data_IF_179107224927
#
_entry.id   IF_179107224927
#
_cell.length_a   1.000
_cell.length_b   1.000
_cell.length_c   1.000
_cell.angle_alpha   90.00
_cell.angle_beta   90.00
_cell.angle_gamma   90.00
#
_symmetry.space_group_name_H-M   'P 1'
#
loop_
_entity.id
_entity.type
_entity.pdbx_description
1 polymer ?
#
# COMPACT_ATOMS: atom_id res chain seq x y z
N UNK A 1 -0.01 -2.50 -16.17
CA UNK A 1 -0.34 -3.85 -15.90
C UNK A 1 -0.87 -4.67 -17.18
N UNK A 2 -1.47 -4.40 -18.38
CA UNK A 2 -0.89 -4.95 -19.49
C UNK A 2 0.09 -5.67 -20.06
N UNK A 3 1.27 -4.69 -19.51
CA UNK A 3 2.66 -5.15 -19.98
C UNK A 3 2.98 -6.43 -18.43
N UNK A 4 2.48 -6.49 -16.94
CA UNK A 4 3.04 -7.23 -16.49
C UNK A 4 2.24 -8.71 -17.21
N UNK A 5 0.98 -8.21 -17.19
CA UNK A 5 0.70 -9.88 -18.04
C UNK A 5 1.22 -10.70 -19.38
N UNK A 6 2.05 -9.29 -19.65
CA UNK A 6 2.48 -9.80 -21.05
C UNK A 6 3.98 -10.38 -20.74
N UNK A 7 4.33 -9.71 -20.06
CA UNK A 7 5.90 -10.00 -19.36
C UNK A 7 5.55 -11.52 -18.87
N UNK A 8 4.82 -11.79 -17.95
CA UNK A 8 4.52 -13.30 -18.19
C UNK A 8 4.89 -15.05 -19.10
N UNK A 9 3.52 -13.96 -19.85
CA UNK A 9 4.13 -15.14 -21.20
C UNK A 9 5.61 -14.98 -21.97
N UNK A 10 6.17 -13.66 -21.39
CA UNK A 10 7.36 -13.64 -22.85
C UNK A 10 8.27 -14.09 -21.44
N UNK A 11 8.09 -14.53 -20.15
CA UNK A 11 9.24 -15.17 -19.37
C UNK A 11 8.88 -16.30 -19.18
N UNK A 12 7.15 -17.10 -19.35
CA UNK A 12 7.19 -18.57 -19.32
C UNK A 12 7.54 -18.98 -20.86
N UNK A 13 7.47 -18.73 -22.26
CA UNK A 13 8.23 -18.71 -23.22
C UNK A 13 9.70 -18.58 -23.17
N UNK A 14 10.37 -17.72 -23.06
CA UNK A 14 11.77 -17.56 -23.07
C UNK A 14 12.60 -18.16 -22.14
N UNK A 15 12.40 -18.93 -20.94
CA UNK A 15 12.28 -19.96 -19.59
C UNK A 15 12.11 -20.97 -19.80
N UNK A 16 12.33 -22.21 -20.39
CA UNK A 16 11.36 -23.03 -20.37
C UNK A 16 11.96 -23.98 -19.42
N UNK A 17 12.95 -23.88 -19.06
CA UNK A 17 13.33 -24.78 -17.52
C UNK A 17 12.51 -24.12 -16.24
N UNK A 18 11.91 -25.21 -16.05
CA UNK A 18 11.24 -24.99 -14.60
C UNK A 18 11.79 -24.93 -13.30
N UNK A 19 13.15 -24.99 -13.38
CA UNK A 19 13.77 -24.26 -12.17
C UNK A 19 14.73 -23.73 -12.38
N UNK A 20 14.30 -22.73 -13.26
CA UNK A 20 15.48 -22.04 -13.47
C UNK A 20 14.30 -20.47 -13.73
N UNK A 21 13.29 -20.78 -14.03
CA UNK A 21 12.34 -19.93 -13.97
C UNK A 21 11.51 -19.66 -12.51
N UNK A 22 11.65 -20.95 -11.52
CA UNK A 22 11.17 -20.89 -10.66
C UNK A 22 12.35 -19.92 -9.53
N UNK A 23 13.92 -20.26 -9.76
CA UNK A 23 14.50 -19.32 -9.39
C UNK A 23 14.62 -17.99 -9.92
N UNK A 24 13.96 -17.52 -11.34
CA UNK A 24 13.99 -16.48 -11.48
C UNK A 24 12.80 -15.67 -10.50
N UNK A 25 11.60 -16.36 -10.63
CA UNK A 25 10.62 -15.33 -9.72
C UNK A 25 11.40 -15.51 -8.79
N UNK A 26 11.45 -16.71 -7.51
CA UNK A 26 12.53 -16.46 -6.66
C UNK A 26 12.95 -14.98 -6.34
N UNK A 27 13.79 -14.78 -7.06
CA UNK A 27 14.82 -13.86 -7.39
C UNK A 27 14.07 -12.42 -7.28
N UNK A 28 13.02 -12.30 -8.31
CA UNK A 28 12.05 -11.28 -8.29
C UNK A 28 11.49 -10.80 -6.95
N UNK A 29 10.61 -11.66 -6.47
CA UNK A 29 10.03 -11.74 -5.09
C UNK A 29 10.64 -11.86 -4.17
N UNK A 30 11.94 -12.18 -3.98
CA UNK A 30 12.29 -12.20 -2.68
C UNK A 30 13.56 -10.55 -2.22
N UNK A 31 13.59 -10.57 -3.56
CA UNK A 31 15.33 -9.50 -3.58
C UNK A 31 14.90 -7.95 -4.70
N UNK A 32 13.98 -7.78 -5.28
CA UNK A 32 13.58 -7.01 -6.73
C UNK A 32 12.65 -6.38 -5.79
N UNK A 33 11.34 -7.28 -5.88
CA UNK A 33 10.44 -6.03 -5.19
C UNK A 33 10.68 -5.29 -3.53
N UNK A 34 11.37 -6.13 -3.11
CA UNK A 34 11.86 -5.70 -1.57
C UNK A 34 12.74 -3.97 -2.53
N UNK A 35 13.64 -4.55 -2.94
CA UNK A 35 14.76 -3.38 -3.19
C UNK A 35 13.97 -2.14 -3.75
N UNK A 36 13.04 -2.61 -4.77
CA UNK A 36 12.00 -1.31 -5.68
C UNK A 36 11.18 -0.82 -4.50
N UNK A 37 10.15 -1.21 -3.27
CA UNK A 37 9.58 -0.89 -2.76
C UNK A 37 10.73 0.27 -1.56
N UNK A 38 11.58 -0.54 -1.12
CA UNK A 38 12.74 0.66 -0.50
C UNK A 38 13.48 1.69 -1.08
N UNK A 39 13.28 1.58 -2.00
CA UNK A 39 14.18 2.91 -3.74
C UNK A 39 12.85 3.83 -3.05
N UNK A 40 11.66 3.36 -4.21
CA UNK A 40 10.79 4.36 -3.62
C UNK A 40 10.10 4.96 -2.85
N UNK A 41 10.17 4.29 -1.68
CA UNK A 41 9.95 4.77 0.13
C UNK A 41 10.96 6.04 0.45
N UNK A 42 12.38 5.76 -0.30
CA UNK A 42 13.36 6.59 0.04
C UNK A 42 12.85 7.84 -0.69
N UNK A 43 12.78 7.55 -1.75
CA UNK A 43 12.75 8.77 -2.66
C UNK A 43 11.88 9.45 -2.49
N UNK A 44 10.57 9.17 -1.53
CA UNK A 44 9.14 9.73 -1.21
C UNK A 44 9.32 10.67 -0.18
N UNK A 45 10.48 9.89 1.03
CA UNK A 45 10.88 10.46 2.30
C UNK A 45 11.86 11.90 1.96
N UNK A 46 12.40 11.71 0.72
CA UNK A 46 13.56 12.74 0.49
C UNK A 46 12.53 13.75 -0.19
N UNK A 47 11.78 13.47 -0.62
CA UNK A 47 10.56 14.86 -1.30
C UNK A 47 10.69 16.29 -0.23
N UNK A 48 10.00 15.45 0.90
CA UNK A 48 9.65 16.44 2.36
C UNK A 48 10.63 16.62 3.36
N UNK A 49 10.36 17.40 3.60
CA UNK A 49 11.07 18.24 4.71
C UNK A 49 10.73 17.50 6.18
N UNK A 50 11.87 16.95 6.68
CA UNK A 50 11.32 16.14 8.00
C UNK A 50 10.57 17.49 9.19
N UNK A 51 10.80 18.55 9.22
CA UNK A 51 10.33 19.81 9.68
C UNK A 51 8.43 20.00 9.33
N UNK A 52 8.29 19.50 8.30
CA UNK A 52 7.13 20.04 7.51
C UNK A 52 5.78 18.44 8.33
N UNK A 53 6.63 17.60 8.84
CA UNK A 53 5.80 16.15 9.28
C UNK A 53 5.57 16.67 10.16
N UNK A 54 4.05 16.91 10.46
CA UNK A 54 3.61 17.34 11.90
C UNK A 54 2.01 16.12 11.82
N UNK A 55 2.15 15.43 12.82
CA UNK A 55 0.57 14.74 12.97
C UNK A 55 -0.56 15.61 13.34
N UNK A 56 -1.40 15.58 12.77
CA UNK A 56 -2.98 16.10 13.34
C UNK A 56 -4.02 15.16 13.41
N UNK A 57 -5.06 15.20 14.07
CA UNK A 57 -6.37 14.65 15.01
C UNK A 57 -6.62 13.34 13.65
N UNK A 58 -6.77 13.61 12.36
CA UNK A 58 -6.73 12.45 11.55
C UNK A 58 -6.19 11.62 10.92
N UNK A 59 -4.84 11.95 11.28
CA UNK A 59 -3.69 10.57 11.10
C UNK A 59 -4.19 9.52 12.19
N UNK A 60 -4.22 10.12 13.46
CA UNK A 60 -4.43 9.28 14.49
C UNK A 60 -5.54 8.28 14.25
N UNK A 61 -6.78 9.21 14.04
CA UNK A 61 -8.08 8.30 13.94
C UNK A 61 -7.86 7.19 12.68
N UNK A 62 -7.13 7.73 11.62
CA UNK A 62 -6.92 6.87 10.26
C UNK A 62 -5.96 5.72 10.59
N UNK A 63 -5.05 6.05 11.16
CA UNK A 63 -4.10 4.88 12.00
C UNK A 63 -4.83 3.53 13.13
N UNK A 64 -5.59 4.27 13.65
CA UNK A 64 -6.23 3.68 14.74
C UNK A 64 -7.43 2.92 14.07
N UNK A 65 -8.25 3.20 12.98
CA UNK A 65 -9.15 2.95 12.10
C UNK A 65 -8.80 1.52 11.08
N UNK A 66 -7.73 1.79 10.60
CA UNK A 66 -6.77 1.14 9.69
C UNK A 66 -6.26 -0.52 10.51
N UNK A 67 -6.08 0.17 11.55
CA UNK A 67 -5.61 -0.83 12.99
C UNK A 67 -6.40 -2.20 13.32
N UNK A 68 -7.66 -1.17 13.40
CA UNK A 68 -8.90 -1.83 14.35
C UNK A 68 -9.53 -2.74 12.39
N UNK A 69 -9.63 -2.20 11.71
CA UNK A 69 -10.06 -3.52 10.40
C UNK A 69 -8.54 -4.67 10.34
N UNK A 70 -7.71 -4.15 10.47
CA UNK A 70 -6.58 -5.39 10.33
C UNK A 70 -7.05 -6.08 11.23
N UNK A 71 -6.71 -5.87 12.47
CA UNK A 71 -7.34 -6.62 13.55
C UNK A 71 -8.58 -7.56 13.41
N UNK A 72 -9.67 -6.82 13.32
CA UNK A 72 -10.87 -7.88 12.74
C UNK A 72 -10.83 -8.68 11.80
N UNK A 73 -9.95 -8.43 10.57
CA UNK A 73 -9.75 -9.81 9.40
C UNK A 73 -9.10 -10.44 9.67
N UNK A 74 -8.14 -9.99 10.58
CA UNK A 74 -6.99 -11.15 11.12
C UNK A 74 -7.38 -12.02 11.89
N UNK A 75 -9.02 -11.84 12.75
CA UNK A 75 -9.36 -12.42 14.25
C UNK A 75 -10.27 -13.62 13.31
N UNK A 76 -10.84 -13.05 12.21
CA UNK A 76 -11.55 -13.68 11.12
C UNK A 76 -11.12 -14.53 10.21
N UNK A 77 -10.18 -14.10 9.31
CA UNK A 77 -9.40 -15.32 9.19
C UNK A 77 -8.65 -16.51 10.30
N UNK A 78 -8.50 -16.14 11.69
CA UNK A 78 -8.26 -16.98 12.43
C UNK A 78 -9.20 -18.05 12.66
N UNK A 79 -9.96 -17.60 13.15
CA UNK A 79 -11.21 -18.15 13.44
C UNK A 79 -11.91 -18.88 12.79
N UNK A 80 -11.97 -18.94 11.45
CA UNK A 80 -12.21 -19.60 10.05
C UNK A 80 -10.81 -20.97 10.20
N UNK A 81 -9.71 -20.37 10.13
CA UNK A 81 -8.91 -21.37 10.23
C UNK A 81 -9.28 -22.48 11.46
N UNK A 82 -9.38 -22.14 12.24
CA UNK A 82 -9.85 -23.23 13.39
C UNK A 82 -11.23 -23.86 13.41
N UNK A 83 -12.01 -23.38 12.68
CA UNK A 83 -13.39 -23.91 12.19
C UNK A 83 -12.93 -24.94 10.87
N UNK A 84 -11.96 -24.92 9.94
CA UNK A 84 -11.70 -25.57 9.09
C UNK A 84 -10.55 -27.12 9.45
N UNK A 85 -10.32 -27.04 10.34
CA UNK A 85 -9.59 -27.92 11.09
C UNK A 85 -11.24 -29.04 11.61
N UNK A 86 -12.15 -28.67 11.37
CA UNK A 86 -13.15 -30.00 11.25
C UNK A 86 -13.50 -30.05 9.27
N UNK A 87 -14.18 -30.76 8.81
CA UNK A 87 -13.80 -31.64 7.58
C UNK A 87 -15.45 -30.51 6.92
N UNK A 88 -15.07 -29.40 6.61
CA UNK A 88 -16.50 -28.55 5.73
C UNK A 88 -15.13 -28.04 4.98
N UNK A 89 -15.33 -28.75 3.88
CA UNK A 89 -14.59 -28.02 2.65
C UNK A 89 -15.19 -26.72 1.80
N UNK A 90 -15.86 -25.62 2.13
CA UNK A 90 -16.10 -24.60 1.79
C UNK A 90 -15.72 -23.62 2.46
N UNK A 91 -15.12 -23.75 3.70
CA UNK A 91 -14.68 -22.46 4.41
C UNK A 91 -13.42 -22.35 4.26
N UNK A 92 -12.43 -23.07 3.97
CA UNK A 92 -11.13 -22.65 2.86
C UNK A 92 -11.06 -21.42 2.55
N UNK A 93 -11.76 -21.05 1.05
CA UNK A 93 -11.93 -19.96 0.40
C UNK A 93 -12.45 -18.57 1.47
N UNK A 94 -13.34 -19.15 2.35
CA UNK A 94 -13.99 -17.87 3.53
C UNK A 94 -12.54 -16.87 3.83
N UNK A 95 -11.36 -18.36 4.44
CA UNK A 95 -10.74 -17.97 4.88
C UNK A 95 -9.18 -16.82 4.02
N UNK A 96 -9.03 -17.64 2.48
CA UNK A 96 -8.53 -16.64 2.13
C UNK A 96 -9.08 -15.21 1.54
N UNK A 97 -10.41 -15.18 1.66
CA UNK A 97 -11.11 -13.97 1.46
C UNK A 97 -11.10 -12.84 2.38
N UNK A 98 -10.93 -13.46 3.53
CA UNK A 98 -10.47 -12.51 5.22
C UNK A 98 -8.78 -12.02 4.90
N UNK A 99 -8.11 -13.24 4.74
CA UNK A 99 -6.89 -12.37 4.59
C UNK A 99 -6.44 -11.94 3.65
N UNK A 100 -7.34 -11.95 2.37
CA UNK A 100 -7.56 -10.64 1.47
C UNK A 100 -7.75 -9.28 1.76
N UNK A 101 -8.85 -9.42 2.80
CA UNK A 101 -8.95 -8.22 3.39
C UNK A 101 -8.27 -7.77 4.21
N UNK A 102 -7.66 -8.33 4.96
CA UNK A 102 -6.50 -8.42 6.38
C UNK A 102 -5.46 -7.23 5.25
N UNK A 103 -5.14 -8.13 4.51
CA UNK A 103 -4.02 -7.29 3.42
C UNK A 103 -4.45 -6.07 2.58
N UNK A 104 -5.66 -5.80 2.67
CA UNK A 104 -6.23 -4.32 2.17
C UNK A 104 -5.68 -3.33 3.30
N UNK A 105 -6.30 -3.79 4.24
CA UNK A 105 -6.23 -2.79 5.44
C UNK A 105 -4.79 -3.13 5.76
N UNK A 106 -3.81 -3.56 6.34
CA UNK A 106 -2.74 -3.49 6.60
C UNK A 106 -1.66 -2.94 5.81
N UNK A 107 -1.59 -3.08 4.85
CA UNK A 107 -0.96 -2.15 3.55
C UNK A 107 -0.70 -1.05 3.88
N UNK A 108 0.57 -0.63 4.35
CA UNK A 108 0.90 0.97 3.95
C UNK A 108 0.59 1.97 3.12
N UNK A 109 0.39 3.33 2.87
CA UNK A 109 -0.17 3.92 1.65
C UNK A 109 0.75 3.88 0.65
N UNK A 110 0.42 3.87 -0.59
CA UNK A 110 1.28 4.10 -1.81
C UNK A 110 2.49 5.57 -1.30
N UNK A 111 3.50 4.99 -2.21
CA UNK A 111 4.69 6.44 -2.28
C UNK A 111 3.80 7.53 -3.30
N UNK A 112 2.83 6.71 -4.80
CA UNK A 112 1.98 7.49 -5.04
C UNK A 112 1.08 8.52 -5.05
N UNK A 113 0.39 8.09 -3.58
CA UNK A 113 -0.92 8.92 -2.99
C UNK A 113 -0.03 10.55 -3.61
N UNK A 114 1.60 10.46 -2.35
CA UNK A 114 1.61 12.03 -2.64
C UNK A 114 1.77 13.09 -3.91
N UNK A 115 1.78 12.32 -5.33
CA UNK A 115 1.50 13.30 -6.61
C UNK A 115 0.22 13.07 -7.02
N UNK A 116 -0.86 12.30 -6.29
CA UNK A 116 -2.23 12.45 -6.76
C UNK A 116 -2.65 13.56 -5.74
N UNK A 117 -2.48 13.20 -4.54
CA UNK A 117 -2.95 14.76 -3.54
C UNK A 117 -2.47 16.05 -3.66
N UNK A 118 -1.42 15.83 -4.60
CA UNK A 118 -0.91 17.60 -4.89
C UNK A 118 -1.67 17.81 -6.22
N UNK A 119 -1.79 16.75 -7.17
CA UNK A 119 -2.29 17.00 -8.75
C UNK A 119 -4.29 17.31 -8.10
N UNK A 120 -4.32 16.97 -6.99
CA UNK A 120 -5.88 17.17 -6.37
C UNK A 120 -5.84 18.28 -5.14
N UNK A 121 -4.91 18.85 -4.79
CA UNK A 121 -5.16 20.25 -4.54
C UNK A 121 -4.67 19.45 -2.50
N UNK A 122 -4.44 18.30 -2.10
CA UNK A 122 -4.35 18.28 -0.89
C UNK A 122 -3.07 18.80 -0.54
N UNK A 123 -2.79 18.20 0.74
CA UNK A 123 -1.74 18.35 1.54
C UNK A 123 -0.63 17.45 1.59
N UNK A 124 1.03 17.76 0.55
CA UNK A 124 1.95 16.92 0.42
C UNK A 124 2.40 16.49 1.88
N UNK A 125 2.33 17.28 2.70
CA UNK A 125 2.88 17.47 4.40
C UNK A 125 2.27 15.99 5.01
N UNK A 126 0.92 16.47 4.97
CA UNK A 126 -0.18 15.53 5.86
C UNK A 126 0.07 14.29 4.76
N UNK A 127 0.03 13.87 4.07
CA UNK A 127 -0.11 12.85 3.00
C UNK A 127 1.61 11.71 3.59
N UNK A 128 2.60 12.36 3.38
CA UNK A 128 4.02 11.98 3.94
C UNK A 128 4.04 11.39 5.34
N UNK A 129 3.38 12.64 6.14
CA UNK A 129 2.99 12.36 7.88
C UNK A 129 2.45 10.98 7.82
N UNK A 130 1.10 10.74 6.93
CA UNK A 130 0.76 9.46 7.18
C UNK A 130 1.21 8.28 6.58
N UNK A 131 1.85 8.52 5.90
CA UNK A 131 2.74 7.34 5.05
C UNK A 131 3.54 6.98 6.04
N UNK A 132 4.53 8.04 7.20
CA UNK A 132 5.79 7.29 8.09
C UNK A 132 4.80 6.97 9.48
N UNK A 133 3.48 7.25 9.91
CA UNK A 133 3.04 6.93 10.66
C UNK A 133 2.33 5.47 10.08
N UNK A 134 1.82 4.72 9.55
CA UNK A 134 1.49 3.92 8.26
C UNK A 134 2.63 2.91 8.26
N UNK A 135 3.53 3.26 7.78
CA UNK A 135 4.97 2.21 8.03
C UNK A 135 5.89 1.79 8.95
N UNK A 136 4.89 2.67 10.13
CA UNK A 136 5.80 2.13 11.82
C UNK A 136 4.45 1.59 12.01
N UNK A 137 3.29 1.73 12.08
CA UNK A 137 2.49 0.89 12.40
C UNK A 137 2.33 -0.90 11.99
N UNK A 138 2.52 -0.47 10.49
CA UNK A 138 2.25 -1.45 9.89
C UNK A 138 3.68 -2.77 10.29
N UNK A 139 4.96 -1.93 10.25
CA UNK A 139 5.70 -2.43 10.42
C UNK A 139 6.18 -3.35 11.87
N UNK A 140 4.69 -2.76 13.16
CA UNK A 140 4.92 -2.85 14.69
C UNK A 140 3.74 -4.38 14.48
N UNK A 141 2.73 -3.99 13.69
CA UNK A 141 1.86 -4.89 13.94
C UNK A 141 1.60 -6.10 12.81
N UNK A 142 2.14 -5.92 11.89
CA UNK A 142 1.87 -7.33 10.68
C UNK A 142 2.76 -8.23 11.28
N UNK A 143 4.22 -8.57 11.86
CA UNK A 143 4.71 -9.55 12.35
C UNK A 143 4.15 -10.69 13.28
N UNK A 144 3.50 -9.71 14.33
CA UNK A 144 2.35 -10.71 15.36
C UNK A 144 1.34 -11.42 14.71
N UNK A 145 0.32 -10.55 13.95
CA UNK A 145 -0.31 -10.95 13.24
C UNK A 145 -0.76 -12.06 12.01
N UNK A 146 0.18 -11.77 11.55
CA UNK A 146 0.83 -12.81 10.42
C UNK A 146 1.17 -14.06 10.50
N UNK A 147 2.29 -14.21 11.88
CA UNK A 147 2.32 -15.48 12.84
C UNK A 147 1.16 -16.22 12.94
N UNK A 148 0.11 -15.35 13.60
CA UNK A 148 -1.06 -15.65 14.24
C UNK A 148 -2.24 -16.82 13.08
N UNK A 149 -1.99 -15.69 12.13
CA UNK A 149 -3.07 -16.03 10.97
C UNK A 149 -2.30 -17.79 10.03
N UNK A 150 -1.52 -17.50 10.07
CA UNK A 150 -0.61 -18.42 9.34
C UNK A 150 0.52 -18.98 9.90
N UNK A 151 0.75 -19.66 10.97
CA UNK A 151 1.84 -20.27 11.22
C UNK A 151 2.47 -21.41 10.79
N UNK A 152 4.27 -21.25 10.39
CA UNK A 152 4.63 -22.01 9.65
C UNK A 152 5.23 -23.13 10.29
N UNK A 153 4.69 -24.14 9.77
CA UNK A 153 5.18 -25.94 10.73
C UNK A 153 6.30 -25.46 11.01
N UNK A 154 6.50 -26.20 11.88
CA UNK A 154 8.27 -26.51 12.52
C UNK A 154 8.81 -25.58 13.47
N UNK A 155 8.26 -23.80 13.44
CA UNK A 155 8.91 -23.01 13.88
C UNK A 155 7.96 -22.25 15.32
N UNK A 156 8.48 -21.93 16.58
CA UNK A 156 7.95 -21.18 17.27
C UNK A 156 7.24 -19.59 17.02
N UNK A 157 6.20 -19.25 17.86
CA UNK A 157 5.68 -17.85 17.52
C UNK A 157 7.17 -16.72 17.56
N UNK A 158 8.09 -16.79 18.35
CA UNK A 158 9.02 -15.92 18.92
C UNK A 158 9.77 -15.84 17.38
N UNK A 159 10.52 -17.55 16.82
CA UNK A 159 11.08 -16.98 15.91
C UNK A 159 10.53 -16.85 14.43
N UNK A 160 9.45 -17.25 14.62
CA UNK A 160 9.01 -16.72 12.93
C UNK A 160 8.16 -15.06 12.87
N UNK A 161 7.86 -14.49 14.34
CA UNK A 161 7.79 -13.04 14.25
C UNK A 161 9.32 -12.48 14.74
N UNK A 162 10.07 -12.93 14.96
CA UNK A 162 11.52 -12.06 14.68
C UNK A 162 11.98 -12.41 13.12
N UNK A 163 11.76 -13.39 12.80
CA UNK A 163 11.68 -13.23 10.93
C UNK A 163 11.12 -12.56 10.46
N UNK A 164 9.79 -12.42 10.36
CA UNK A 164 8.90 -11.84 9.39
C UNK A 164 8.89 -10.05 10.08
N UNK A 165 9.30 -9.75 11.42
CA UNK A 165 9.80 -8.45 11.43
C UNK A 165 11.39 -8.22 11.12
N UNK A 166 12.15 -9.05 11.26
CA UNK A 166 13.09 -8.92 10.37
C UNK A 166 13.62 -8.40 8.41
N UNK A 167 12.18 -9.01 7.58
CA UNK A 167 11.75 -8.27 6.76
C UNK A 167 11.54 -7.10 6.35
N UNK A 168 9.98 -6.96 7.72
CA UNK A 168 9.01 -6.08 7.18
C UNK A 168 9.33 -4.69 7.81
N UNK A 169 10.53 -4.37 8.89
CA UNK A 169 10.73 -3.93 9.92
C UNK A 169 12.15 -3.17 9.02
N UNK A 170 12.90 -3.72 8.18
CA UNK A 170 13.92 -2.55 7.70
C UNK A 170 13.05 -2.08 6.15
N UNK A 171 12.04 -2.77 5.69
CA UNK A 171 11.91 -2.54 4.21
C UNK A 171 10.72 -1.56 4.51
N UNK A 172 10.19 -1.02 5.40
CA UNK A 172 9.79 0.11 5.68
C UNK A 172 10.19 1.17 6.12
N UNK A 173 11.00 1.07 7.30
CA UNK A 173 11.73 2.47 8.05
C UNK A 173 12.85 3.06 7.60
N UNK A 174 13.23 1.55 7.45
CA UNK A 174 15.26 1.92 7.16
C UNK A 174 15.17 2.80 6.05
N UNK A 175 14.52 2.82 4.69
CA UNK A 175 14.19 4.43 3.74
C UNK A 175 14.06 5.48 4.20
N UNK A 176 13.49 5.70 5.41
CA UNK A 176 13.10 6.61 6.36
C UNK A 176 14.83 7.23 7.08
N UNK A 177 15.14 6.16 7.47
CA UNK A 177 16.66 6.64 8.20
C UNK A 177 17.50 7.04 6.81
N UNK A 178 17.67 6.49 5.95
CA UNK A 178 18.55 6.33 4.98
C UNK A 178 18.54 7.66 4.31
N UNK A 179 17.38 7.84 4.09
CA UNK A 179 16.35 8.91 3.43
C UNK A 179 16.67 10.40 4.42
N UNK A 180 16.65 10.12 5.66
CA UNK A 180 17.55 11.67 6.48
C UNK A 180 19.08 11.52 6.33
N UNK A 181 19.84 10.26 6.48
CA UNK A 181 21.42 10.35 5.71
C UNK A 181 21.74 10.70 4.89
N UNK A 182 21.16 10.81 3.59
CA UNK A 182 21.38 11.10 2.12
C UNK A 182 20.73 12.73 2.81
N UNK A 183 20.06 13.38 2.95
CA UNK A 183 19.77 14.68 3.24
C UNK A 183 20.74 15.55 3.93
N UNK A 184 21.40 15.11 5.13
CA UNK A 184 22.23 15.70 5.54
C UNK A 184 23.70 15.56 5.54
N UNK A 185 24.21 14.28 5.53
CA UNK A 185 25.57 14.23 4.56
C UNK A 185 25.92 14.29 3.21
N UNK A 186 24.58 14.14 2.09
CA UNK A 186 25.21 13.77 0.99
C UNK A 186 23.83 14.99 0.33
N UNK A 187 23.88 16.27 0.41
CA UNK A 187 22.36 17.18 -0.16
C UNK A 187 23.17 16.92 -2.41
N UNK A 188 24.26 16.90 -2.52
CA UNK A 188 24.66 16.64 -3.91
C UNK A 188 23.95 15.54 -4.51
N UNK A 189 24.00 14.45 -3.87
CA UNK A 189 23.19 12.77 -4.13
C UNK A 189 21.51 13.49 -4.10
N UNK A 190 21.38 13.93 -2.78
CA UNK A 190 19.98 14.40 -2.70
C UNK A 190 19.07 15.00 -4.47
N UNK A 191 19.80 16.50 -4.19
CA UNK A 191 19.30 17.10 -5.50
C UNK A 191 19.90 16.33 -6.49
N UNK A 192 20.81 15.69 -6.94
CA UNK A 192 20.79 14.49 -8.17
C UNK A 192 20.20 13.51 -8.19
N UNK A 193 18.96 12.63 -7.43
CA UNK A 193 18.28 12.10 -7.29
C UNK A 193 17.07 12.76 -7.26
N UNK A 194 16.47 13.67 -6.76
CA UNK A 194 15.54 14.40 -6.75
C UNK A 194 15.25 15.06 -8.42
N UNK A 195 16.57 16.04 -8.93
CA UNK A 195 16.54 16.36 -10.34
C UNK A 195 16.36 15.66 -11.43
N UNK A 196 16.06 13.86 -11.62
CA UNK A 196 16.11 12.89 -12.31
C UNK A 196 14.33 12.84 -12.11
N UNK A 197 13.65 13.50 -13.39
CA UNK A 197 12.20 13.83 -13.47
C UNK A 197 11.55 12.26 -13.17
N UNK A 198 10.45 12.44 -12.35
CA UNK A 198 9.44 11.26 -12.48
C UNK A 198 10.39 10.00 -11.96
N UNK A 199 11.23 9.81 -11.29
CA UNK A 199 12.31 8.81 -11.58
C UNK A 199 11.18 7.85 -10.11
N UNK A 200 10.38 8.26 -9.11
CA UNK A 200 9.30 7.11 -8.39
C UNK A 200 8.16 6.61 -9.27
N UNK A 201 8.23 7.43 -9.98
CA UNK A 201 7.24 6.97 -11.13
C UNK A 201 7.47 5.28 -11.88
N UNK A 202 8.70 6.01 -12.43
CA UNK A 202 9.33 4.73 -13.37
C UNK A 202 9.41 3.41 -12.22
N UNK A 203 9.85 3.98 -11.15
CA UNK A 203 10.55 2.66 -10.10
C UNK A 203 9.00 2.03 -9.71
N UNK A 204 7.77 2.22 -9.15
CA UNK A 204 6.70 1.68 -9.63
C UNK A 204 6.31 1.52 -10.82
N UNK A 205 6.45 1.62 -11.94
CA UNK A 205 6.04 1.05 -13.25
C UNK A 205 6.63 -0.15 -13.42
N UNK A 206 7.81 -0.24 -12.61
CA UNK A 206 8.69 -1.09 -12.92
C UNK A 206 8.31 -2.56 -11.71
N UNK A 207 7.96 -2.49 -10.74
CA UNK A 207 7.93 -2.80 -9.62
C UNK A 207 6.30 -3.27 -9.63
N UNK A 208 5.24 -2.58 -10.20
CA UNK A 208 3.93 -2.64 -10.63
C UNK A 208 3.96 -4.03 -11.91
N UNK A 209 4.77 -3.98 -12.83
CA UNK A 209 5.20 -5.01 -14.12
C UNK A 209 5.59 -6.28 -13.63
N UNK A 210 6.56 -6.22 -12.93
CA UNK A 210 6.68 -7.73 -11.83
C UNK A 210 5.92 -8.29 -10.82
N UNK A 211 5.29 -7.05 -10.19
CA UNK A 211 4.19 -7.87 -9.62
C UNK A 211 3.11 -8.68 -9.88
N UNK A 212 2.54 -7.82 -11.19
CA UNK A 212 1.46 -8.30 -12.03
C UNK A 212 2.12 -9.65 -12.78
N UNK A 213 3.28 -9.58 -13.08
CA UNK A 213 3.36 -11.32 -13.85
C UNK A 213 3.87 -12.01 -12.88
N UNK A 214 3.79 -11.88 -11.49
CA UNK A 214 3.85 -12.78 -10.50
C UNK A 214 2.72 -12.83 -10.07
N UNK A 215 1.54 -11.95 -10.06
CA UNK A 215 0.08 -12.40 -9.68
C UNK A 215 -0.55 -13.33 -10.72
N UNK A 216 -0.03 -13.06 -12.33
CA UNK A 216 -0.87 -13.92 -13.06
C UNK A 216 -0.12 -15.25 -12.68
N UNK A 217 1.76 -15.33 -13.06
CA UNK A 217 1.87 -16.72 -12.58
C UNK A 217 1.38 -17.30 -11.06
N UNK A 218 1.05 -17.00 -10.05
CA UNK A 218 0.11 -17.50 -9.18
C UNK A 218 -1.28 -17.89 -9.44
N UNK A 219 -2.15 -17.52 -10.33
CA UNK A 219 -3.13 -17.51 -10.78
C UNK A 219 -2.98 -19.13 -11.67
N UNK A 220 -2.41 -18.50 -12.44
CA UNK A 220 -2.41 -20.01 -13.60
C UNK A 220 -1.47 -21.13 -12.88
N UNK A 221 -0.64 -21.00 -12.06
CA UNK A 221 -0.20 -22.33 -11.45
C UNK A 221 -0.99 -22.73 -10.12
N UNK A 222 -1.54 -21.90 -9.18
CA UNK A 222 -2.78 -22.35 -8.42
C UNK A 222 -3.86 -22.94 -9.08
N UNK A 223 -4.09 -23.01 -10.66
CA UNK A 223 -5.26 -23.34 -10.96
C UNK A 223 -6.97 -22.76 -10.33
N UNK A 224 -6.40 -21.20 -9.87
CA UNK A 224 -7.36 -20.52 -8.87
C UNK A 224 -8.23 -20.85 -9.85
N UNK A 225 -9.79 -21.12 -8.87
CA UNK A 225 -11.25 -20.92 -9.84
C UNK A 225 -11.50 -19.81 -10.06
N UNK A 226 -12.50 -18.92 -10.89
CA UNK A 226 -12.75 -17.57 -11.73
C UNK A 226 -13.67 -17.30 -10.43
N UNK A 227 -14.51 -18.08 -9.54
CA UNK A 227 -15.29 -17.73 -8.50
C UNK A 227 -14.62 -17.17 -7.65
N UNK A 228 -13.66 -17.59 -7.27
CA UNK A 228 -12.68 -17.15 -6.21
C UNK A 228 -11.79 -15.48 -6.23
N UNK A 229 -11.75 -16.33 -7.83
CA UNK A 229 -10.72 -14.73 -8.22
C UNK A 229 -11.82 -13.55 -8.37
N UNK A 230 -13.35 -13.86 -8.43
CA UNK A 230 -14.17 -12.93 -8.83
C UNK A 230 -14.92 -12.53 -6.93
N UNK A 231 -14.32 -13.54 -6.29
CA UNK A 231 -14.83 -12.84 -4.49
C UNK A 231 -13.36 -12.17 -4.57
N UNK A 232 -12.12 -12.58 -4.91
CA UNK A 232 -11.43 -11.71 -4.25
C UNK A 232 -11.15 -10.38 -4.96
N UNK A 233 -11.30 -10.08 -5.90
CA UNK A 233 -12.02 -8.62 -6.80
C UNK A 233 -13.09 -7.62 -6.54
N UNK A 234 -14.08 -8.75 -5.50
CA UNK A 234 -15.26 -7.86 -5.12
C UNK A 234 -14.66 -7.65 -3.62
N UNK A 235 -14.00 -8.63 -2.97
CA UNK A 235 -13.74 -7.90 -1.52
C UNK A 235 -12.51 -6.26 -1.34
N UNK A 236 -11.60 -6.87 -2.64
CA UNK A 236 -10.82 -5.55 -3.01
C UNK A 236 -11.20 -4.44 -2.98
N UNK A 237 -12.35 -4.00 -3.80
CA UNK A 237 -13.41 -3.23 -4.28
C UNK A 237 -13.72 -2.52 -3.04
N UNK A 238 -14.69 -3.46 -2.41
CA UNK A 238 -15.15 -2.78 -1.14
C UNK A 238 -14.17 -2.71 -0.48
N UNK A 239 -12.91 -2.91 0.30
CA UNK A 239 -12.25 -2.55 0.68
C UNK A 239 -11.55 -1.32 0.34
N UNK A 240 -11.19 -0.78 -1.47
CA UNK A 240 -10.58 0.36 -1.54
C UNK A 240 -11.29 1.52 -1.49
N UNK A 241 -12.84 0.84 -2.07
CA UNK A 241 -13.89 2.06 -1.89
C UNK A 241 -14.62 2.71 -0.27
N UNK A 242 -14.21 1.65 0.50
CA UNK A 242 -14.35 2.30 2.44
C UNK A 242 -13.38 3.04 2.83
N UNK A 243 -12.21 2.54 1.74
CA UNK A 243 -11.20 3.12 2.67
C UNK A 243 -11.16 4.48 1.88
N UNK A 244 -11.10 4.37 0.57
CA UNK A 244 -11.09 5.87 0.37
C UNK A 244 -12.85 6.88 0.87
N UNK A 245 -13.87 6.17 1.38
CA UNK A 245 -14.75 7.17 1.61
C UNK A 245 -14.63 7.35 3.03
N UNK A 246 -13.97 6.57 3.62
CA UNK A 246 -13.60 6.90 4.92
C UNK A 246 -12.49 7.73 5.09
N UNK A 247 -11.73 8.19 4.75
CA UNK A 247 -10.28 8.82 4.72
C UNK A 247 -10.75 10.11 4.57
N UNK A 248 -11.00 10.46 3.21
CA UNK A 248 -12.24 11.48 2.66
C UNK A 248 -13.46 11.77 4.30
N UNK A 249 -13.99 11.56 5.02
CA UNK A 249 -15.23 11.35 5.77
C UNK A 249 -14.16 11.77 7.09
N UNK A 250 -13.45 11.40 7.12
CA UNK A 250 -12.82 11.72 8.60
C UNK A 250 -11.89 12.84 8.30
N UNK A 251 -11.03 13.14 7.40
CA UNK A 251 -10.54 14.10 7.16
C UNK A 251 -11.27 15.82 6.89
N UNK A 252 -12.49 15.71 6.58
CA UNK A 252 -13.26 16.49 5.80
C UNK A 252 -14.07 16.99 7.85
N UNK A 253 -14.34 16.18 8.26
CA UNK A 253 -14.35 15.99 10.20
C UNK A 253 -13.69 16.44 10.66
N UNK A 254 -12.27 16.19 11.32
CA UNK A 254 -11.07 17.02 11.31
C UNK A 254 -9.89 17.34 10.63
N UNK A 255 -10.29 18.67 10.21
CA UNK A 255 -9.31 19.67 9.18
C UNK A 255 -7.95 19.87 9.41
N UNK A 256 -6.91 19.58 8.46
CA UNK A 256 -5.82 19.96 8.87
C UNK A 256 -5.90 21.72 8.79
N UNK A 257 -5.42 22.61 9.82
CA UNK A 257 -4.97 24.08 9.70
C UNK A 257 -4.27 24.45 8.66
N UNK A 258 -4.54 25.23 8.15
CA UNK A 258 -3.66 25.77 6.99
C UNK A 258 -2.48 26.31 7.49
N UNK A 259 -1.35 26.02 6.79
CA UNK A 259 -0.31 26.30 6.97
C UNK A 259 0.27 27.68 6.73
N UNK A 260 0.52 28.32 8.17
CA UNK A 260 0.89 30.16 7.81
C UNK A 260 1.47 30.41 6.61
N UNK A 261 1.00 30.29 5.49
CA UNK A 261 1.20 31.30 4.11
C UNK A 261 1.42 32.59 4.90
N UNK A 262 2.52 33.06 4.49
CA UNK A 262 2.73 34.65 5.09
C UNK A 262 1.70 35.23 3.95
N UNK A 263 1.13 34.90 3.06
CA UNK A 263 0.14 35.37 1.79
C UNK A 263 -1.47 34.94 2.34
N UNK A 264 -1.83 34.65 2.74
CA UNK A 264 -3.16 34.42 2.63
C UNK A 264 -3.84 36.05 2.38
N UNK A 265 -4.07 36.06 1.33
CA UNK A 265 -4.47 37.56 0.77
C UNK A 265 -6.19 37.60 1.52
N UNK A 266 -5.71 39.29 2.02
CA UNK A 266 -7.26 39.76 2.80
C UNK A 266 -8.60 39.95 2.21
N UNK A 267 -9.06 38.85 1.48
CA UNK A 267 -9.76 38.93 1.12
C UNK A 267 -11.00 38.15 0.59
N UNK A 268 -10.61 36.90 1.22
CA UNK A 268 -11.66 35.52 1.44
C UNK A 268 -12.03 35.40 3.14
N UNK A 269 -13.38 35.11 2.83
CA UNK A 269 -14.16 35.08 4.07
C UNK A 269 -13.96 33.59 5.28
N UNK A 270 -13.83 34.13 6.13
CA UNK A 270 -13.49 32.92 7.50
C UNK A 270 -14.28 31.33 6.52
N UNK A 271 -15.19 31.45 6.53
CA UNK A 271 -16.18 30.58 6.20
C UNK A 271 -15.76 29.58 4.94
N UNK A 272 -15.74 30.86 4.10
CA UNK A 272 -14.71 30.04 2.30
C UNK A 272 -13.50 29.65 2.62
N UNK A 273 -12.33 29.77 3.84
CA UNK A 273 -11.32 29.55 4.27
C UNK A 273 -11.49 28.22 5.19
N UNK A 274 -12.63 28.03 5.87
CA UNK A 274 -12.48 27.13 6.78
C UNK A 274 -13.21 25.95 5.60
N UNK A 275 -14.05 26.03 4.48
CA UNK A 275 -14.75 24.53 3.76
C UNK A 275 -13.48 24.18 2.74
N UNK A 276 -12.11 25.39 2.21
CA UNK A 276 -11.55 24.87 1.57
C UNK A 276 -10.13 23.76 2.20
N UNK A 277 -10.24 23.89 3.32
CA UNK A 277 -9.59 23.60 4.41
C UNK A 277 -10.24 22.06 4.83
N UNK A 278 -11.33 21.58 4.78
CA UNK A 278 -12.25 20.91 4.86
C UNK A 278 -11.80 20.07 3.52
N UNK A 279 -11.88 20.56 2.79
CA UNK A 279 -12.27 19.34 1.06
C UNK A 279 -10.84 19.22 1.23
N UNK A 280 -9.31 20.14 1.32
CA UNK A 280 -8.62 19.50 1.25
C UNK A 280 -7.86 18.53 1.89
N UNK A 281 -8.23 18.38 3.48
CA UNK A 281 -7.67 17.61 3.88
C UNK A 281 -8.66 16.13 3.98
N UNK A 282 -10.05 16.26 3.39
CA UNK A 282 -10.40 15.22 3.10
C UNK A 282 -10.18 14.61 1.40
N UNK A 283 -9.58 15.52 0.87
CA UNK A 283 -8.74 14.66 -0.44
C UNK A 283 -7.42 14.04 0.19
N UNK A 284 -6.62 14.83 1.04
CA UNK A 284 -5.55 14.08 1.94
C UNK A 284 -6.01 13.12 2.17
N UNK A 285 -6.57 12.64 2.99
CA UNK A 285 -6.70 11.72 4.36
C UNK A 285 -7.68 10.82 3.62
N UNK A 286 -8.64 11.14 2.22
CA UNK A 286 -9.11 9.69 1.04
C UNK A 286 -7.96 9.21 0.48
N UNK A 287 -7.18 10.05 0.00
CA UNK A 287 -6.04 9.37 -0.70
C UNK A 287 -4.32 8.89 0.37
N UNK A 288 -4.35 9.31 1.21
CA UNK A 288 -3.35 8.61 2.19
C UNK A 288 -4.18 7.17 2.59
N UNK A 289 -5.42 7.24 3.04
CA UNK A 289 -5.75 6.10 3.38
C UNK A 289 -6.40 4.82 2.57
N UNK A 290 -6.42 5.90 1.05
CA UNK A 290 -7.55 4.48 -0.05
C UNK A 290 -6.33 4.10 -0.94
N UNK A 291 -5.17 4.89 -1.29
CA UNK A 291 -4.10 4.36 -1.87
C UNK A 291 -3.25 3.72 -1.17
N UNK A 292 -2.89 2.03 -1.53
CA UNK A 292 -2.37 1.08 -0.85
C UNK A 292 -1.03 0.63 -1.66
N UNK A 293 0.00 0.51 -1.38
CA UNK A 293 1.35 0.26 -1.79
C UNK A 293 1.07 -1.42 -2.17
N UNK A 294 0.00 -1.88 -3.39
CA UNK A 294 -0.10 -2.66 -3.45
C UNK A 294 0.94 -3.88 -4.27
N UNK A 295 1.83 -3.02 -4.38
CA UNK A 295 3.31 -4.10 -4.43
C UNK A 295 3.62 -5.13 -3.51
N UNK A 296 3.59 -4.15 -2.19
CA UNK A 296 3.90 -4.66 -0.39
C UNK A 296 2.70 -5.40 -0.84
N UNK A 297 1.21 -5.51 -1.16
CA UNK A 297 0.29 -6.69 -0.47
C UNK A 297 0.36 -7.93 -1.66
N UNK A 298 0.93 -7.57 -2.84
CA UNK A 298 1.52 -8.53 -3.39
C UNK A 298 2.38 -9.32 -2.86
N UNK A 299 3.73 -8.78 -2.53
CA UNK A 299 4.96 -9.44 -1.81
C UNK A 299 4.77 -9.87 -0.52
N UNK A 300 3.86 -9.48 0.60
CA UNK A 300 3.68 -9.57 1.41
C UNK A 300 2.89 -11.63 1.84
N UNK A 301 1.84 -10.88 0.58
CA UNK A 301 0.58 -12.03 0.48
C UNK A 301 1.45 -13.18 0.16
N UNK A 302 2.77 -13.45 -1.18
CA UNK A 302 3.53 -14.34 -1.48
C UNK A 302 4.43 -14.72 -0.52
N UNK A 303 5.13 -14.21 0.55
CA UNK A 303 6.20 -14.20 0.91
C UNK A 303 5.63 -14.87 2.45
N UNK A 304 4.38 -14.47 3.10
CA UNK A 304 4.38 -14.73 4.83
C UNK A 304 2.66 -15.25 4.30
N UNK A 305 1.83 -15.39 3.69
CA UNK A 305 0.66 -15.84 3.23
C UNK A 305 -0.09 -17.18 2.47
N UNK A 306 -0.87 -17.31 2.40
CA UNK A 306 -1.44 -18.21 1.37
C UNK A 306 -1.49 -17.61 -0.47
N UNK A 307 -0.14 -18.08 -1.22
CA UNK A 307 -0.18 -17.31 -2.59
C UNK A 307 -0.96 -16.73 -2.94
N UNK A 308 -2.22 -17.27 -3.37
CA UNK A 308 -3.69 -17.33 -3.84
C UNK A 308 -4.14 -15.60 -3.26
N UNK A 309 -3.98 -15.58 -1.79
CA UNK A 309 -4.36 -14.11 -0.74
C UNK A 309 -3.35 -12.96 -2.40
N UNK A 310 -2.53 -12.89 -2.64
CA UNK A 310 -1.41 -12.10 -2.94
C UNK A 310 -2.64 -11.64 -4.13
N UNK A 311 -3.21 -12.41 -4.60
CA UNK A 311 -4.09 -11.54 -5.56
C UNK A 311 -4.70 -10.57 -5.95
N UNK A 312 -5.36 -10.64 -4.31
CA UNK A 312 -6.20 -9.21 -4.35
C UNK A 312 -5.41 -7.75 -4.78
N UNK A 313 -4.21 -7.38 -3.84
CA UNK A 313 -3.23 -6.96 -4.39
C UNK A 313 -3.47 -6.22 -6.02
N UNK A 314 -2.86 -6.77 -6.60
CA UNK A 314 -3.30 -6.96 -7.87
C UNK A 314 -4.69 -6.42 -8.30
N UNK A 315 -5.91 -6.99 -8.07
CA UNK A 315 -7.59 -6.22 -8.47
C UNK A 315 -7.39 -5.07 -7.62
N UNK A 316 -6.82 -4.76 -6.13
CA UNK A 316 -6.31 -3.64 -5.50
C UNK A 316 -6.00 -2.14 -6.25
N UNK A 317 -5.03 -3.01 -7.49
CA UNK A 317 -4.23 -1.90 -8.01
C UNK A 317 -5.75 -1.49 -9.18
N UNK A 318 -6.44 -2.12 -9.86
CA UNK A 318 -7.32 -1.74 -10.51
C UNK A 318 -8.35 -0.74 -9.88
N UNK A 319 -8.75 -0.93 -8.57
CA UNK A 319 -9.79 -0.26 -8.13
C UNK A 319 -9.03 1.33 -8.00
N UNK A 320 -7.68 1.08 -6.99
CA UNK A 320 -7.31 2.42 -6.86
C UNK A 320 -7.40 3.75 -8.05
N UNK A 321 -6.77 2.50 -8.96
CA UNK A 321 -6.40 3.84 -10.76
C UNK A 321 -7.59 4.01 -10.99
N UNK A 322 -8.86 2.98 -11.33
CA UNK A 322 -10.27 4.01 -11.22
C UNK A 322 -10.42 5.20 -10.56
N UNK A 323 -10.38 4.40 -9.67
CA UNK A 323 -10.68 6.20 -8.42
C UNK A 323 -9.94 6.98 -8.76
N UNK A 324 -8.56 7.27 -8.49
CA UNK A 324 -7.91 7.95 -8.83
C UNK A 324 -8.05 8.64 -10.32
N UNK A 325 -8.21 8.00 -11.48
CA UNK A 325 -8.70 8.60 -12.63
C UNK A 325 -9.91 9.65 -12.85
N UNK A 326 -10.93 9.12 -12.31
CA UNK A 326 -12.25 9.48 -11.93
C UNK A 326 -11.75 10.69 -11.07
N UNK A 327 -11.34 11.04 -10.16
CA UNK A 327 -11.17 12.04 -9.21
C UNK A 327 -10.36 13.06 -10.33
N UNK A 328 -9.46 12.89 -10.46
CA UNK A 328 -8.29 13.91 -11.78
C UNK A 328 -9.46 14.23 -12.71
N UNK A 329 -10.16 13.22 -13.41
CA UNK A 329 -11.20 13.91 -14.52
C UNK A 329 -12.08 14.77 -14.00
N UNK A 330 -12.69 14.42 -12.60
CA UNK A 330 -14.25 15.43 -12.39
C UNK A 330 -13.07 16.59 -11.80
N UNK A 331 -11.99 16.49 -11.41
CA UNK A 331 -11.53 17.94 -10.85
C UNK A 331 -11.15 18.93 -12.09
N UNK A 332 -10.82 18.29 -13.11
CA UNK A 332 -10.36 18.95 -14.85
C UNK A 332 -11.35 19.74 -15.35
N UNK A 333 -12.40 18.44 -15.24
CA UNK A 333 -13.85 19.40 -15.44
C UNK A 333 -14.30 20.24 -15.01
N UNK A 334 -13.95 20.31 -13.45
CA UNK A 334 -14.49 21.94 -13.14
C UNK A 334 -13.30 22.89 -13.00
N UNK A 335 -12.51 22.92 -13.44
CA UNK A 335 -11.43 23.90 -13.90
C UNK A 335 -11.71 24.77 -15.62
N UNK A 336 -12.39 23.77 -16.31
CA UNK A 336 -13.04 24.47 -17.50
C UNK A 336 -14.66 25.20 -17.39
#
# INVERSE_FOLDING_TARGET
MVMGVLLYYVFDAAIPDDDVRNGFYYVVSHYFQPALIFSMLMLSFLKVEPRNLKPHRWHGILIFTQGAFFVLFSLLAMGIGLLTALPLSSISNGRILCEGAMLCFICPTATASAVIVQKLGGSLSGDVTYLVLCNLMVSLLAPGFLTLVEPHIGLDFYTEFFMIMGKVFPLLLCPLFVALVIRHYFPLLKDKLLAIPDLAFYLWLVALALAITVTVRTIVECKTPVSLLLALALVSAICCVTQFWLGRKIGRRWPQPAAKSAEASSSQSPSDSYIDEQERSAITAGQAFGQKNTVFIIWMGLVFLNPITSVVGGFYSIWHNIINSWQLYKKEKTRT
#
